data_IF_370885186515
#
_entry.id   IF_370885186515
#
_cell.length_a   1.000
_cell.length_b   1.000
_cell.length_c   1.000
_cell.angle_alpha   90.00
_cell.angle_beta   90.00
_cell.angle_gamma   90.00
#
_symmetry.space_group_name_H-M   'P 1'
#
loop_
_entity.id
_entity.type
_entity.pdbx_description
1 polymer ?
#
# COMPACT_ATOMS: atom_id res chain seq x y z
N UNK A 1 13.85 6.31 -11.90
CA UNK A 1 14.25 5.44 -11.00
C UNK A 1 15.49 5.39 -10.92
N UNK A 2 15.81 5.24 -9.92
CA UNK A 2 17.24 4.90 -9.09
C UNK A 2 17.53 3.29 -9.27
N UNK A 3 18.56 3.02 -9.68
CA UNK A 3 19.00 1.40 -9.66
C UNK A 3 18.89 0.75 -8.58
N UNK A 4 18.53 -0.45 -8.42
CA UNK A 4 18.34 -1.29 -7.07
C UNK A 4 20.09 -1.38 -6.78
N UNK A 5 19.97 -1.33 -5.64
CA UNK A 5 21.30 -2.68 -5.06
C UNK A 5 21.35 -3.88 -5.92
N UNK A 6 23.05 -4.52 -6.00
CA UNK A 6 23.37 -5.44 -6.85
C UNK A 6 22.88 -6.81 -5.47
N UNK A 7 23.61 -6.74 -4.72
CA UNK A 7 24.27 -7.72 -3.38
C UNK A 7 22.46 -7.76 -2.46
N UNK A 8 21.71 -8.18 -3.19
CA UNK A 8 20.56 -8.89 -2.01
C UNK A 8 20.51 -10.33 -1.34
N UNK A 9 20.30 -10.16 -0.02
CA UNK A 9 20.09 -11.54 0.67
C UNK A 9 18.92 -11.87 0.37
N UNK A 10 18.59 -13.13 0.69
CA UNK A 10 17.66 -13.76 0.52
C UNK A 10 16.50 -13.28 1.75
N UNK A 11 16.94 -13.13 3.13
CA UNK A 11 16.51 -12.57 4.29
C UNK A 11 16.01 -10.98 4.07
N UNK A 12 16.26 -10.23 3.23
CA UNK A 12 16.28 -8.69 2.91
C UNK A 12 15.25 -8.77 1.96
N UNK A 13 14.94 -9.25 0.89
CA UNK A 13 14.35 -9.57 -0.04
C UNK A 13 12.91 -10.07 0.32
N UNK A 14 13.32 -11.33 1.08
CA UNK A 14 12.03 -11.28 1.57
C UNK A 14 11.35 -10.63 2.61
N UNK A 15 12.26 -9.62 3.50
CA UNK A 15 11.55 -9.26 4.79
C UNK A 15 10.80 -7.94 4.11
N UNK A 16 11.14 -7.41 2.60
CA UNK A 16 10.21 -6.50 1.70
C UNK A 16 9.32 -6.99 1.05
N UNK A 17 9.16 -8.33 0.52
CA UNK A 17 8.54 -9.00 0.05
C UNK A 17 6.97 -9.28 1.18
N UNK A 18 7.31 -9.77 1.90
CA UNK A 18 6.29 -9.90 3.32
C UNK A 18 6.05 -8.72 3.57
N UNK A 19 6.58 -7.42 3.70
CA UNK A 19 6.32 -6.40 3.89
C UNK A 19 5.19 -5.35 3.13
N UNK A 20 5.24 -6.01 2.02
CA UNK A 20 4.36 -5.52 0.78
C UNK A 20 3.14 -6.40 1.22
N UNK A 21 3.16 -7.44 1.07
CA UNK A 21 2.14 -8.75 1.20
C UNK A 21 0.85 -8.42 2.23
N UNK A 22 1.75 -7.72 3.61
CA UNK A 22 1.59 -7.42 4.59
C UNK A 22 0.28 -6.36 4.33
N UNK A 23 1.29 -5.30 4.02
CA UNK A 23 0.20 -3.94 3.36
C UNK A 23 -0.71 -4.02 2.34
N UNK A 24 -0.76 -4.84 1.82
CA UNK A 24 -1.97 -5.75 0.43
C UNK A 24 -3.32 -5.94 1.35
N UNK A 25 -2.91 -6.80 2.57
CA UNK A 25 -4.02 -7.96 3.42
C UNK A 25 -4.08 -6.27 4.33
N UNK A 26 -3.37 -5.77 5.02
CA UNK A 26 -4.13 -4.85 6.26
C UNK A 26 -5.30 -4.05 5.44
N UNK A 27 -4.63 -3.48 4.04
CA UNK A 27 -5.32 -2.10 3.47
C UNK A 27 -6.44 -2.72 3.04
N UNK A 28 -6.38 -3.81 2.38
CA UNK A 28 -7.56 -4.27 1.93
C UNK A 28 -8.75 -4.91 3.16
N UNK A 29 -8.21 -5.80 4.25
CA UNK A 29 -8.57 -5.93 5.00
C UNK A 29 -9.80 -4.36 6.23
N UNK A 30 -8.66 -3.73 6.06
CA UNK A 30 -9.09 -2.18 6.35
C UNK A 30 -10.64 -1.63 5.41
N UNK A 31 -10.30 -1.85 4.63
CA UNK A 31 -11.53 -1.71 3.11
C UNK A 31 -13.03 -1.98 3.51
N UNK A 32 -12.59 -3.23 3.82
CA UNK A 32 -13.76 -4.42 4.17
C UNK A 32 -14.39 -3.90 5.54
N UNK A 33 -13.69 -3.52 6.16
CA UNK A 33 -14.15 -3.29 8.18
C UNK A 33 -14.76 -1.73 7.58
N UNK A 34 -13.84 -0.96 6.99
CA UNK A 34 -14.50 0.27 7.13
C UNK A 34 -16.11 0.34 6.44
N UNK A 35 -16.26 -0.23 5.19
CA UNK A 35 -17.50 -0.03 4.71
C UNK A 35 -18.31 -1.05 5.20
N UNK A 36 -18.16 -1.96 6.09
CA UNK A 36 -19.23 -2.98 7.13
C UNK A 36 -19.57 -2.21 8.10
N UNK A 37 -18.61 -1.18 8.29
CA UNK A 37 -18.94 -0.17 9.55
C UNK A 37 -19.61 0.55 9.43
N UNK A 38 -20.28 1.01 8.00
CA UNK A 38 -21.24 2.16 7.82
C UNK A 38 -22.46 2.73 8.92
N UNK A 39 -23.15 1.18 8.91
CA UNK A 39 -24.51 1.26 9.78
C UNK A 39 -23.92 1.34 11.15
N UNK A 40 -22.88 1.40 11.50
CA UNK A 40 -22.91 1.18 13.08
C UNK A 40 -22.23 2.66 13.63
N UNK A 41 -22.24 3.64 12.44
CA UNK A 41 -22.18 5.33 12.85
C UNK A 41 -23.02 6.35 12.59
N UNK A 42 -23.36 7.04 13.48
CA UNK A 42 -24.17 8.48 13.21
C UNK A 42 -24.14 9.06 11.65
N UNK A 43 -25.26 9.03 10.84
CA UNK A 43 -25.41 9.34 9.38
C UNK A 43 -24.25 10.62 9.00
N UNK A 44 -24.17 11.63 10.03
CA UNK A 44 -23.22 13.06 10.00
C UNK A 44 -21.30 12.65 8.99
N UNK A 45 -20.92 11.07 10.25
CA UNK A 45 -19.46 10.31 9.79
C UNK A 45 -19.76 9.75 8.78
N UNK A 46 -20.58 9.05 8.08
CA UNK A 46 -20.62 8.18 7.32
C UNK A 46 -19.63 8.53 6.21
N UNK A 47 -20.16 9.49 5.54
CA UNK A 47 -19.43 10.25 4.34
C UNK A 47 -17.55 9.98 4.51
N UNK A 48 -17.47 10.61 6.03
CA UNK A 48 -15.63 10.23 6.15
C UNK A 48 -15.42 9.14 6.48
N UNK A 49 -16.11 8.11 7.11
CA UNK A 49 -15.99 6.47 6.79
C UNK A 49 -15.84 5.88 5.64
N UNK A 50 -17.09 6.18 4.39
CA UNK A 50 -16.88 5.83 3.02
C UNK A 50 -15.52 6.49 2.56
N UNK A 51 -15.18 7.45 2.77
CA UNK A 51 -13.90 8.06 2.36
C UNK A 51 -12.57 7.16 2.88
N UNK A 52 -12.74 6.91 3.91
CA UNK A 52 -11.69 6.42 4.46
C UNK A 52 -11.81 5.15 3.71
N UNK A 53 -12.64 4.08 3.58
CA UNK A 53 -12.59 2.76 2.99
C UNK A 53 -12.23 2.66 1.64
N UNK A 54 -12.40 4.08 0.62
CA UNK A 54 -11.94 4.72 -0.19
C UNK A 54 -10.22 4.39 -0.44
N UNK A 55 -9.80 5.41 0.45
CA UNK A 55 -8.73 5.25 0.65
C UNK A 55 -7.84 4.02 0.72
N UNK A 56 -8.04 2.98 1.72
CA UNK A 56 -7.61 2.21 1.88
C UNK A 56 -8.14 1.35 0.76
N UNK A 57 -8.92 1.12 -0.21
CA UNK A 57 -8.55 0.13 -1.28
C UNK A 57 -7.99 0.79 -2.44
N UNK A 58 -7.53 2.15 -2.53
CA UNK A 58 -6.91 2.66 -3.37
C UNK A 58 -5.22 2.36 -2.76
N UNK A 59 -5.23 2.41 -1.98
CA UNK A 59 -3.86 1.92 -1.06
C UNK A 59 -3.73 0.51 -1.39
N UNK A 60 -4.70 -0.67 -1.33
CA UNK A 60 -4.66 -1.51 -1.56
C UNK A 60 -4.02 -2.27 -2.83
N UNK A 61 -4.92 -1.24 -3.96
CA UNK A 61 -4.27 -1.33 -5.28
C UNK A 61 -2.53 -1.02 -5.59
N UNK A 62 -2.38 -0.22 -5.24
CA UNK A 62 -1.20 0.77 -5.31
C UNK A 62 0.03 -0.35 -4.19
N UNK A 63 -0.15 -1.05 -3.68
CA UNK A 63 0.39 -2.01 -3.19
C UNK A 63 0.45 -3.44 -3.64
N UNK A 64 -0.51 -3.46 -4.28
CA UNK A 64 -0.30 -5.15 -5.06
C UNK A 64 0.48 -4.67 -6.24
N UNK A 65 0.06 -3.77 -7.10
CA UNK A 65 0.90 -3.06 -7.97
C UNK A 65 2.39 -2.84 -7.59
N UNK A 66 2.85 -2.41 -6.65
CA UNK A 66 4.17 -2.29 -6.16
C UNK A 66 5.04 -3.59 -5.55
N UNK A 67 4.31 -4.36 -5.23
CA UNK A 67 4.41 -5.77 -5.05
C UNK A 67 4.91 -6.89 -6.27
N UNK A 68 4.17 -6.71 -7.11
CA UNK A 68 4.36 -7.21 -8.50
C UNK A 68 5.68 -6.57 -9.28
N UNK A 69 5.53 -5.61 -9.13
CA UNK A 69 6.74 -5.16 -9.36
C UNK A 69 8.33 -5.09 -8.64
N UNK A 70 7.69 -5.43 -7.13
CA UNK A 70 9.02 -6.07 -6.61
C UNK A 70 9.50 -7.56 -6.72
N UNK A 71 8.54 -8.15 -6.98
CA UNK A 71 8.53 -9.73 -7.85
C UNK A 71 9.47 -9.72 -8.92
N UNK A 72 8.92 -8.56 -9.81
CA UNK A 72 9.39 -8.43 -11.05
C UNK A 72 10.67 -8.04 -11.44
N UNK A 73 11.59 -7.78 -10.06
CA UNK A 73 12.61 -6.39 -10.38
C UNK A 73 13.94 -7.81 -10.02
N UNK A 74 12.94 -9.12 -9.44
CA UNK A 74 14.48 -10.02 -8.91
C UNK A 74 13.93 -11.16 -8.98
N UNK A 75 15.10 -11.96 -9.60
CA UNK A 75 15.46 -13.27 -9.80
C UNK A 75 15.88 -14.26 -8.28
N UNK A 76 14.41 -14.72 -8.04
CA UNK A 76 15.06 -15.56 -6.61
C UNK A 76 14.42 -17.44 -7.12
N UNK A 77 15.93 -17.83 -6.57
CA UNK A 77 16.10 -19.44 -7.25
C UNK A 77 17.21 -19.97 -6.01
N UNK A 78 17.03 -21.30 -6.17
CA UNK A 78 17.53 -22.19 -5.28
C UNK A 78 19.33 -22.28 -5.99
N UNK A 79 20.25 -21.45 -5.42
CA UNK A 79 21.56 -22.24 -5.50
C UNK A 79 22.08 -23.20 -5.37
N UNK A 80 23.37 -23.40 -5.93
CA UNK A 80 24.37 -24.97 -5.78
C UNK A 80 24.26 -25.42 -4.99
N UNK A 81 24.66 -24.45 -4.04
CA UNK A 81 24.45 -24.45 -2.81
C UNK A 81 23.28 -24.90 -1.42
N UNK A 82 22.16 -25.49 -2.22
CA UNK A 82 20.93 -25.03 -1.24
C UNK A 82 20.51 -24.00 -0.78
N UNK A 83 21.49 -22.97 -0.90
CA UNK A 83 20.51 -21.66 -0.23
C UNK A 83 19.90 -21.33 -1.39
N UNK A 84 18.97 -20.18 -1.16
CA UNK A 84 18.13 -19.19 -1.84
C UNK A 84 18.59 -18.63 -2.19
N UNK A 85 19.08 -17.85 -3.65
CA UNK A 85 19.96 -17.05 -4.56
C UNK A 85 18.89 -15.74 -4.81
N UNK A 86 19.53 -14.49 -4.97
CA UNK A 86 18.70 -13.47 -5.24
C UNK A 86 19.19 -12.29 -6.27
N UNK A 87 19.45 -12.44 -7.26
CA UNK A 87 19.85 -11.35 -8.52
C UNK A 87 18.84 -10.03 -9.05
N UNK A 88 19.28 -9.41 -9.27
CA UNK A 88 18.47 -8.31 -10.28
C UNK A 88 18.01 -8.52 -11.59
N UNK A 89 16.91 -8.72 -11.89
CA UNK A 89 16.59 -9.30 -13.18
C UNK A 89 16.55 -8.05 -14.14
N UNK A 90 16.71 -6.73 -14.18
CA UNK A 90 17.28 -5.90 -14.82
C UNK A 90 15.65 -5.48 -15.60
N UNK A 91 14.59 -5.99 -14.61
CA UNK A 91 12.92 -4.90 -14.94
C UNK A 91 13.03 -3.94 -13.71
N UNK A 92 13.11 -2.54 -13.93
CA UNK A 92 13.26 -1.49 -12.63
C UNK A 92 11.56 -1.73 -12.19
N UNK A 93 12.52 -1.66 -10.75
CA UNK A 93 11.09 -1.25 -9.33
C UNK A 93 10.72 0.14 -9.39
N UNK A 94 9.01 -0.32 -9.89
CA UNK A 94 8.64 1.48 -9.73
C UNK A 94 7.90 1.78 -8.49
N UNK A 95 8.63 2.97 -8.23
CA UNK A 95 8.55 3.90 -6.94
C UNK A 95 7.28 4.69 -7.11
N UNK A 96 6.52 4.98 -8.59
CA UNK A 96 5.85 6.28 -9.32
C UNK A 96 4.44 5.51 -8.39
N UNK A 97 4.36 4.44 -8.61
CA UNK A 97 2.85 3.78 -8.08
C UNK A 97 2.98 4.16 -6.62
N UNK A 98 3.76 4.59 -5.85
CA UNK A 98 3.26 5.46 -4.27
C UNK A 98 3.66 6.73 -4.51
N UNK A 99 3.94 7.24 -5.42
CA UNK A 99 3.78 8.71 -5.55
C UNK A 99 1.94 9.11 -5.69
N UNK A 100 1.27 8.13 -7.18
CA UNK A 100 0.02 8.41 -7.27
C UNK A 100 -0.77 8.07 -6.46
N UNK A 101 -0.38 6.64 -5.13
CA UNK A 101 -1.06 6.73 -4.57
C UNK A 101 -1.24 7.69 -3.71
N UNK A 102 -0.37 8.58 -3.18
CA UNK A 102 0.09 9.98 -1.93
C UNK A 102 -0.88 10.83 -3.01
N UNK A 103 -0.69 11.36 -4.23
CA UNK A 103 -1.67 12.07 -5.17
C UNK A 103 -2.91 11.98 -5.04
N UNK A 104 -3.46 10.57 -4.54
CA UNK A 104 -5.44 10.48 -4.75
C UNK A 104 -5.88 10.21 -3.21
N UNK A 105 -4.92 10.21 -2.22
CA UNK A 105 -5.10 9.54 -0.91
C UNK A 105 -4.99 10.67 0.01
N UNK A 106 -3.81 11.42 0.02
CA UNK A 106 -3.59 12.71 0.72
C UNK A 106 -4.50 13.84 0.62
N UNK A 107 -5.22 14.43 -0.19
CA UNK A 107 -6.10 15.37 -0.51
C UNK A 107 -7.67 14.51 0.71
N UNK A 108 -7.82 13.52 0.18
CA UNK A 108 -8.81 12.89 0.68
C UNK A 108 -8.83 12.36 2.19
N UNK A 109 -7.43 12.05 3.08
CA UNK A 109 -7.58 12.37 4.25
C UNK A 109 -7.54 13.54 4.98
N UNK A 110 -7.12 14.83 3.99
CA UNK A 110 -7.64 15.76 4.31
C UNK A 110 -9.12 16.14 4.85
N UNK A 111 -9.80 15.68 4.21
CA UNK A 111 -10.80 16.12 3.90
C UNK A 111 -11.73 15.33 4.75
N UNK A 112 -11.67 14.02 4.82
CA UNK A 112 -12.23 13.12 5.84
C UNK A 112 -12.01 13.72 7.20
N UNK A 113 -10.87 14.03 7.46
CA UNK A 113 -10.63 14.77 8.68
C UNK A 113 -11.64 15.82 9.49
N UNK A 114 -11.48 16.83 7.78
CA UNK A 114 -12.25 17.91 8.28
C UNK A 114 -13.92 17.25 8.70
N UNK A 115 -14.51 16.46 8.09
CA UNK A 115 -15.50 15.90 8.02
C UNK A 115 -16.18 15.79 9.44
N UNK A 116 -15.15 15.44 10.58
CA UNK A 116 -15.18 14.83 11.53
C UNK A 116 -14.69 15.80 12.66
N UNK A 117 -14.24 17.27 12.15
CA UNK A 117 -13.87 17.94 13.20
C UNK A 117 -15.01 19.38 13.85
N UNK A 118 -16.00 19.18 13.17
CA UNK A 118 -17.20 19.58 13.38
C UNK A 118 -17.06 21.40 13.27
N UNK A 119 -15.91 22.16 12.39
CA UNK A 119 -15.98 23.13 12.67
C UNK A 119 -16.64 23.90 12.66
N UNK A 120 -17.08 25.26 12.97
CA UNK A 120 -18.22 26.55 13.12
C UNK A 120 -18.04 26.58 12.00
N UNK A 121 -18.70 27.62 11.17
CA UNK A 121 -18.96 28.28 9.68
C UNK A 121 -18.77 29.23 9.47
N UNK A 122 -17.50 29.83 10.82
CA UNK A 122 -16.55 31.10 10.52
C UNK A 122 -15.43 31.04 10.54
N UNK A 123 -14.49 29.82 10.49
CA UNK A 123 -13.32 29.72 10.49
C UNK A 123 -12.81 28.98 9.37
#
# INVERSE_FOLDING_TARGET
MAPLAQDWTYAEWSAVYNALSFGIAGMGSATIFFWLQLPNVTKNYRTALTITGIVTLIATYHYFRIFNSWVAAFNVGLGVNGSYEVTVSGTPFNDAYRYVDWLLTVPLLLVELILVMKLPAGE
#
